data_IF_200045959567
#
_entry.id   IF_200045959567
#
_cell.length_a   1.000
_cell.length_b   1.000
_cell.length_c   1.000
_cell.angle_alpha   90.00
_cell.angle_beta   90.00
_cell.angle_gamma   90.00
#
_symmetry.space_group_name_H-M   'P 1'
#
loop_
_entity.id
_entity.type
_entity.pdbx_description
1 polymer ?
#
# COMPACT_ATOMS: atom_id res chain seq x y z
N UNK A 1 16.06 -7.55 -4.54
CA UNK A 1 15.29 -6.35 -5.54
C UNK A 1 15.08 -5.37 -4.64
N UNK A 2 15.49 -4.30 -5.79
CA UNK A 2 15.54 -2.83 -5.62
C UNK A 2 13.97 -1.94 -5.55
N UNK A 3 13.34 -3.04 -6.44
CA UNK A 3 11.91 -2.59 -6.10
C UNK A 3 10.88 -2.50 -4.94
N UNK A 4 11.53 -3.62 -4.77
CA UNK A 4 10.54 -4.51 -3.55
C UNK A 4 10.41 -3.53 -2.58
N UNK A 5 12.12 -3.19 -2.05
CA UNK A 5 12.61 -2.28 -1.28
C UNK A 5 11.88 -0.76 -1.48
N UNK A 6 11.70 -0.23 -2.33
CA UNK A 6 10.89 1.23 -2.97
C UNK A 6 9.92 1.51 -2.34
N UNK A 7 8.87 0.15 -2.60
CA UNK A 7 7.59 0.00 -2.23
C UNK A 7 7.51 -0.01 -0.88
N UNK A 8 8.36 -0.81 -0.29
CA UNK A 8 8.32 -0.61 1.65
C UNK A 8 8.48 0.36 1.61
N UNK A 9 9.62 1.08 1.38
CA UNK A 9 10.34 2.12 2.02
C UNK A 9 9.01 3.18 2.11
N UNK A 10 8.12 3.26 0.67
CA UNK A 10 7.43 4.22 0.58
C UNK A 10 6.25 4.14 1.03
N UNK A 11 5.93 2.82 1.57
CA UNK A 11 4.30 2.38 2.35
C UNK A 11 4.69 2.66 4.06
N UNK A 12 6.00 2.28 4.32
CA UNK A 12 5.88 3.20 5.47
C UNK A 12 6.44 4.98 5.41
N UNK A 13 6.49 5.44 4.71
CA UNK A 13 6.53 6.79 4.56
C UNK A 13 4.90 7.30 4.42
N UNK A 14 4.33 6.66 3.91
CA UNK A 14 2.38 6.68 4.05
C UNK A 14 1.90 6.56 4.58
N UNK A 15 2.42 5.23 5.73
CA UNK A 15 1.37 4.82 7.12
C UNK A 15 1.93 6.14 8.27
N UNK A 16 0.76 6.74 8.07
CA UNK A 16 1.14 8.15 9.14
C UNK A 16 1.15 8.09 10.68
N UNK A 17 0.04 6.87 10.82
CA UNK A 17 0.11 6.14 12.33
C UNK A 17 0.89 4.84 12.98
N UNK A 18 2.05 4.32 11.60
CA UNK A 18 2.13 3.47 12.17
C UNK A 18 1.82 2.41 12.33
N UNK A 19 0.80 2.39 11.89
CA UNK A 19 -0.18 0.85 12.01
C UNK A 19 -0.38 -0.76 11.21
N UNK A 20 0.59 -0.49 10.80
CA UNK A 20 0.95 -1.09 9.47
C UNK A 20 -0.23 -1.64 8.32
N UNK A 21 -1.16 -0.39 8.02
CA UNK A 21 -1.85 -0.40 7.06
C UNK A 21 -2.06 0.90 6.70
N UNK A 22 -2.18 1.14 5.14
CA UNK A 22 -2.78 2.30 4.33
C UNK A 22 -4.02 2.91 4.22
N UNK A 23 -4.78 4.00 4.95
CA UNK A 23 -6.21 4.49 4.97
C UNK A 23 -6.31 5.18 3.35
N UNK A 24 -7.07 5.40 3.26
CA UNK A 24 -7.38 6.28 1.56
C UNK A 24 -6.66 7.29 1.76
N UNK A 25 -6.87 7.81 2.75
CA UNK A 25 -6.38 9.32 2.90
C UNK A 25 -5.21 9.18 3.01
N UNK A 26 -4.03 8.45 3.25
CA UNK A 26 -2.72 7.94 3.63
C UNK A 26 -2.38 7.53 2.39
N UNK A 27 -2.95 6.67 1.46
CA UNK A 27 -2.91 6.54 0.44
C UNK A 27 -2.43 7.73 -1.06
N UNK A 28 -3.58 8.32 -0.80
CA UNK A 28 -3.85 9.67 -1.55
C UNK A 28 -2.57 10.27 -1.10
N UNK A 29 -2.14 10.80 -0.13
CA UNK A 29 -0.92 11.49 0.53
C UNK A 29 0.36 10.92 -0.25
N UNK A 30 0.91 9.65 0.28
CA UNK A 30 1.92 8.81 0.32
C UNK A 30 2.13 7.86 -1.47
N UNK A 31 1.21 7.88 -1.48
CA UNK A 31 1.02 6.60 -2.63
C UNK A 31 -0.32 6.71 -3.44
N UNK A 32 -0.13 7.73 -4.76
CA UNK A 32 -1.67 8.16 -5.55
C UNK A 32 -1.88 6.98 -6.27
N UNK A 33 -1.05 6.27 -6.83
CA UNK A 33 -0.81 5.32 -7.61
C UNK A 33 -1.99 3.77 -6.86
N UNK A 34 -1.66 3.82 -5.81
CA UNK A 34 -2.20 2.99 -5.12
C UNK A 34 -3.84 3.24 -4.62
N UNK A 35 -3.69 4.46 -4.40
CA UNK A 35 -5.24 5.24 -4.03
C UNK A 35 -5.86 5.35 -5.50
N UNK A 36 -5.16 5.83 -6.84
CA UNK A 36 -6.19 5.61 -7.77
C UNK A 36 -6.47 4.22 -8.00
N UNK A 37 -5.59 2.59 -7.52
CA UNK A 37 -5.93 1.33 -7.93
C UNK A 37 -6.85 0.49 -6.70
N UNK A 38 -7.00 1.74 -5.74
CA UNK A 38 -7.94 1.14 -4.28
C UNK A 38 -8.73 -0.42 -4.81
N UNK A 39 -9.61 -0.04 -4.64
CA UNK A 39 -10.62 -1.30 -5.04
C UNK A 39 -9.80 -2.88 -5.83
N UNK A 40 -8.79 -2.73 -6.14
CA UNK A 40 -8.63 -3.79 -6.67
C UNK A 40 -7.23 -3.83 -5.79
N UNK A 41 -7.07 -3.48 -4.59
CA UNK A 41 -5.97 -3.99 -3.57
C UNK A 41 -6.76 -4.21 -2.52
N UNK A 42 -7.19 -3.43 -2.11
CA UNK A 42 -8.42 -3.93 -0.86
C UNK A 42 -9.76 -4.77 -1.16
N UNK A 43 -9.79 -5.96 -2.11
CA UNK A 43 -10.74 -6.60 -2.47
C UNK A 43 -11.99 -6.99 -1.39
N UNK A 44 -11.37 -6.85 -0.14
CA UNK A 44 -12.35 -7.11 0.97
C UNK A 44 -13.40 -6.23 1.62
N UNK A 45 -12.81 -4.78 1.16
CA UNK A 45 -13.45 -3.45 1.00
C UNK A 45 -13.43 -3.24 2.98
N UNK A 46 -12.05 -3.65 3.33
CA UNK A 46 -11.84 -3.67 5.14
C UNK A 46 -11.64 -1.67 5.05
N UNK A 47 -11.59 -1.15 4.32
CA UNK A 47 -11.35 0.37 4.19
C UNK A 47 -9.63 0.65 4.70
N UNK A 48 -8.90 -0.03 4.61
CA UNK A 48 -7.54 -0.26 4.24
C UNK A 48 -6.83 -1.24 3.24
N UNK A 49 -5.48 -1.11 3.65
CA UNK A 49 -4.41 -1.98 2.71
C UNK A 49 -3.73 -1.83 3.36
N UNK A 50 -2.52 -3.56 3.46
CA UNK A 50 -1.70 -3.74 3.95
C UNK A 50 -0.73 -3.59 2.96
N UNK A 51 0.89 -4.02 3.86
CA UNK A 51 1.82 -3.76 3.01
C UNK A 51 1.64 -5.56 2.23
N UNK A 52 1.19 -6.59 2.65
CA UNK A 52 1.37 -8.09 2.11
C UNK A 52 0.53 -7.55 0.60
N UNK A 53 -0.52 -7.02 1.14
CA UNK A 53 -1.81 -6.89 -0.12
C UNK A 53 -1.30 -6.09 -1.03
N UNK A 54 -0.95 -4.85 -0.39
CA UNK A 54 0.16 -4.37 -1.95
C UNK A 54 1.08 -5.11 -2.57
N UNK A 55 2.04 -5.76 -2.11
CA UNK A 55 3.19 -6.82 -2.53
C UNK A 55 2.17 -7.72 -3.17
N UNK A 56 1.31 -8.30 -2.79
CA UNK A 56 0.84 -9.27 -3.89
C UNK A 56 0.20 -8.61 -5.34
N UNK A 57 0.01 -7.44 -5.37
CA UNK A 57 -0.85 -7.23 -5.99
C UNK A 57 0.17 -6.31 -7.38
N UNK A 58 1.43 -6.25 -6.72
CA UNK A 58 2.48 -5.95 -7.70
C UNK A 58 3.09 -6.84 -8.20
N UNK A 59 3.40 -8.31 -7.16
CA UNK A 59 3.61 -9.28 -7.83
C UNK A 59 5.21 -9.53 -7.40
N UNK A 60 5.33 -8.85 -6.02
CA UNK A 60 6.84 -8.37 -5.33
C UNK A 60 7.21 -9.33 -3.83
N UNK A 61 6.33 -10.33 -4.35
CA UNK A 61 5.80 -11.35 -3.19
C UNK A 61 7.31 -12.23 -3.61
N UNK A 62 8.44 -12.59 -2.35
CA UNK A 62 9.83 -13.54 -2.47
C UNK A 62 9.61 -14.48 -2.94
#
# INVERSE_FOLDING_TARGET
MQERQEVIDRFNAADKNDDGKLTREEAQEGMPKVAKSWSRIDEDNKGYITLDQLLSVMRLKD
#
